data_IF_658479602441
#
_entry.id   IF_658479602441
#
_cell.length_a   1.000
_cell.length_b   1.000
_cell.length_c   1.000
_cell.angle_alpha   90.00
_cell.angle_beta   90.00
_cell.angle_gamma   90.00
#
_symmetry.space_group_name_H-M   'P 1'
#
loop_
_entity.id
_entity.type
_entity.pdbx_description
1 polymer ?
#
# COMPACT_ATOMS: atom_id res chain seq x y z
N UNK A 1 8.27 -5.52 -12.01
CA UNK A 1 9.77 -5.14 -11.23
C UNK A 1 10.63 -3.67 -11.81
N UNK A 2 11.31 -3.09 -10.73
CA UNK A 2 11.97 -1.66 -11.63
C UNK A 2 12.71 -2.00 -12.72
N UNK A 3 13.90 -3.02 -12.86
CA UNK A 3 14.27 -3.23 -14.09
C UNK A 3 13.65 -3.51 -15.48
N UNK A 4 12.20 -4.36 -15.70
CA UNK A 4 11.44 -4.65 -16.43
C UNK A 4 10.72 -3.01 -17.04
N UNK A 5 10.47 -2.35 -15.96
CA UNK A 5 9.82 -0.88 -16.30
C UNK A 5 11.36 0.08 -17.19
N UNK A 6 12.05 -0.07 -16.43
CA UNK A 6 13.79 0.46 -17.15
C UNK A 6 13.58 0.00 -19.00
N UNK A 7 13.57 -1.70 -18.46
CA UNK A 7 13.39 -1.85 -20.14
C UNK A 7 12.65 -1.81 -21.21
N UNK A 8 11.53 -1.17 -20.68
CA UNK A 8 10.76 -0.35 -21.58
C UNK A 8 11.13 1.07 -22.53
N UNK A 9 12.13 1.67 -21.81
CA UNK A 9 12.08 3.02 -21.86
C UNK A 9 12.02 3.85 -21.00
N UNK A 10 11.10 3.93 -20.09
CA UNK A 10 10.24 4.68 -19.47
C UNK A 10 11.10 4.52 -17.94
N UNK A 11 11.53 5.86 -17.22
CA UNK A 11 12.41 5.75 -16.35
C UNK A 11 11.10 6.32 -15.26
N UNK A 12 10.93 5.85 -14.26
CA UNK A 12 10.33 6.16 -13.15
C UNK A 12 10.57 6.55 -12.28
N UNK A 13 10.15 7.59 -11.44
CA UNK A 13 10.21 7.87 -10.59
C UNK A 13 9.89 7.13 -9.48
N UNK A 14 11.35 7.06 -8.38
CA UNK A 14 11.48 5.93 -7.33
C UNK A 14 11.29 6.79 -5.86
N UNK A 15 9.93 6.08 -5.26
CA UNK A 15 9.61 6.71 -3.50
C UNK A 15 9.95 5.85 -2.97
N UNK A 16 11.30 6.09 -2.08
CA UNK A 16 11.36 5.41 -0.88
C UNK A 16 10.21 5.23 -0.11
N UNK A 17 8.96 4.56 -0.09
CA UNK A 17 7.59 4.35 0.72
C UNK A 17 8.00 4.00 1.70
N UNK A 18 8.73 3.70 2.55
CA UNK A 18 9.48 3.69 4.45
C UNK A 18 9.65 4.76 4.73
N UNK A 19 10.96 5.56 4.34
CA UNK A 19 11.33 6.82 4.52
C UNK A 19 9.91 7.90 4.15
N UNK A 20 9.49 7.64 2.94
CA UNK A 20 8.88 9.03 2.89
C UNK A 20 7.21 8.19 2.43
N UNK A 21 6.69 8.06 2.90
CA UNK A 21 5.13 7.54 2.89
C UNK A 21 4.19 8.43 2.18
N UNK A 22 3.15 7.97 1.42
CA UNK A 22 2.08 8.26 0.71
C UNK A 22 1.51 9.19 1.41
N UNK A 23 0.60 10.08 1.62
CA UNK A 23 -0.51 10.86 2.30
C UNK A 23 -1.44 9.19 1.99
N UNK A 24 -2.57 9.91 3.15
CA UNK A 24 -3.34 8.93 3.24
C UNK A 24 -4.62 9.16 1.97
N UNK A 25 -4.46 10.37 1.22
CA UNK A 25 -5.42 10.79 0.46
C UNK A 25 -4.31 10.12 -1.40
N UNK A 26 -3.25 9.97 -1.04
CA UNK A 26 -2.54 9.42 -2.06
C UNK A 26 -2.99 8.06 -2.33
N UNK A 27 -3.02 7.21 -0.86
CA UNK A 27 -3.01 5.67 -0.91
C UNK A 27 -4.39 5.51 -0.95
N UNK A 28 -5.38 6.25 -0.90
CA UNK A 28 -6.45 5.88 -1.59
C UNK A 28 -7.20 6.29 -2.91
N UNK A 29 -6.28 7.15 -3.52
CA UNK A 29 -6.33 7.32 -5.22
C UNK A 29 -5.87 6.18 -5.46
N UNK A 30 -4.37 5.69 -5.27
CA UNK A 30 -3.80 4.70 -5.81
C UNK A 30 -4.51 3.29 -5.56
N UNK A 31 -4.70 2.69 -4.69
CA UNK A 31 -5.99 1.50 -4.62
C UNK A 31 -7.25 1.80 -5.19
N UNK A 32 -7.95 3.07 -5.40
CA UNK A 32 -9.32 3.25 -5.99
C UNK A 32 -8.68 2.56 -7.86
N UNK A 33 -7.54 3.31 -8.06
CA UNK A 33 -6.28 3.29 -9.48
C UNK A 33 -6.30 1.84 -9.69
N UNK A 34 -6.17 1.14 -8.84
CA UNK A 34 -5.13 -0.16 -8.81
C UNK A 34 -7.03 -1.68 -8.62
N UNK A 35 -8.00 -0.96 -8.47
CA UNK A 35 -9.41 -1.73 -7.99
C UNK A 35 -9.17 -2.84 -6.81
N UNK A 36 -8.17 -1.81 -5.85
CA UNK A 36 -8.08 -3.02 -4.63
C UNK A 36 -8.45 -2.28 -3.56
N UNK A 37 -8.78 -3.18 -2.31
CA UNK A 37 -9.20 -2.94 -0.99
C UNK A 37 -8.01 -2.52 -0.30
N UNK A 38 -8.38 -1.79 0.46
CA UNK A 38 -7.04 -1.56 1.98
C UNK A 38 -6.63 -2.55 2.40
N UNK A 39 -7.96 -3.41 2.92
CA UNK A 39 -6.76 -4.60 3.49
C UNK A 39 -6.23 -5.87 2.34
N UNK A 40 -6.47 -5.50 1.02
CA UNK A 40 -5.72 -6.75 -0.21
C UNK A 40 -4.22 -6.09 -0.31
N UNK A 41 -3.65 -4.76 0.38
CA UNK A 41 -2.37 -3.95 0.57
C UNK A 41 -1.65 -4.41 1.82
N UNK A 42 -2.27 -5.06 2.94
CA UNK A 42 -1.95 -4.68 3.83
C UNK A 42 -0.58 -6.21 3.81
N UNK A 43 0.76 -6.23 4.36
CA UNK A 43 1.64 -7.08 4.15
C UNK A 43 1.47 -7.68 5.85
N UNK A 44 1.70 -8.80 5.60
CA UNK A 44 1.11 -9.78 6.99
C UNK A 44 2.77 -10.20 7.55
N UNK A 45 4.12 -10.29 6.62
CA UNK A 45 5.13 -10.48 7.07
C UNK A 45 6.04 -9.38 7.85
N UNK A 46 6.19 -9.36 8.78
CA UNK A 46 6.95 -8.52 9.51
C UNK A 46 6.77 -6.93 9.98
N UNK A 47 4.95 -7.19 10.12
CA UNK A 47 4.28 -6.33 10.68
C UNK A 47 3.28 -6.95 11.71
N UNK A 48 3.17 -6.06 12.63
CA UNK A 48 1.83 -6.19 13.71
C UNK A 48 0.70 -6.68 13.21
N UNK A 49 0.44 -7.27 11.60
CA UNK A 49 -0.72 -7.80 11.49
C UNK A 49 -1.60 -8.61 11.99
N UNK A 50 -0.87 -9.28 12.87
CA UNK A 50 -1.70 -10.62 13.35
C UNK A 50 -2.19 -10.50 14.90
N UNK A 51 -0.84 -9.32 15.47
CA UNK A 51 -1.02 -9.29 17.46
C UNK A 51 -2.21 -7.93 17.08
N UNK A 52 -2.33 -7.24 16.03
CA UNK A 52 -3.50 -6.20 15.86
C UNK A 52 -4.99 -6.60 15.66
N UNK A 53 -4.87 -7.63 14.73
CA UNK A 53 -5.78 -8.47 14.25
C UNK A 53 -6.59 -7.50 12.90
N UNK A 54 -5.82 -7.23 12.04
CA UNK A 54 -5.86 -6.38 11.33
C UNK A 54 -7.14 -7.09 9.97
N UNK A 55 -6.98 -8.15 9.73
CA UNK A 55 -7.79 -8.99 9.01
C UNK A 55 -9.32 -9.57 9.46
N UNK A 56 -9.84 -8.16 10.68
CA UNK A 56 -10.91 -8.45 11.03
C UNK A 56 -12.15 -7.36 10.77
N UNK A 57 -13.54 -8.41 10.25
CA UNK A 57 -14.11 -7.34 9.37
C UNK A 57 -14.61 -6.07 9.87
N UNK A 58 -14.16 -5.78 11.35
CA UNK A 58 -14.67 -4.36 12.17
C UNK A 58 -13.99 -3.38 11.57
N UNK A 59 -12.70 -3.24 10.73
CA UNK A 59 -12.19 -2.41 10.24
C UNK A 59 -12.26 -1.82 9.36
N UNK A 60 -12.71 -0.51 8.89
CA UNK A 60 -12.58 -0.16 7.49
C UNK A 60 -11.84 -0.01 6.93
N UNK A 61 -11.52 0.28 5.55
CA UNK A 61 -10.73 0.69 4.48
C UNK A 61 -10.10 1.97 5.51
N UNK A 62 -10.73 3.02 5.63
CA UNK A 62 -10.05 4.31 6.24
C UNK A 62 -9.39 4.13 7.29
N UNK A 63 -9.65 2.89 8.09
CA UNK A 63 -9.40 2.91 9.52
C UNK A 63 -7.94 1.94 9.16
N UNK A 64 -7.99 1.10 7.99
CA UNK A 64 -6.67 0.49 7.85
C UNK A 64 -5.79 1.28 7.20
N UNK A 65 -5.93 2.42 6.76
CA UNK A 65 -5.13 3.26 5.60
C UNK A 65 -4.03 4.06 6.82
N UNK A 66 -4.44 4.26 8.36
CA UNK A 66 -4.22 5.26 9.34
C UNK A 66 -3.61 4.46 10.44
N UNK A 67 -3.24 3.19 9.90
CA UNK A 67 -2.15 2.14 10.61
C UNK A 67 -0.70 2.44 9.83
#
# INVERSE_FOLDING_TARGET
TLAMIRQSGEEPEIIEYLKSPPSPETLLALLRAMNMTARDLLRRKGTPYDTLGLDDPKWTDDQLIEF
#
